data_IF_448617048487
#
_entry.id   IF_448617048487
#
_cell.length_a   1.000
_cell.length_b   1.000
_cell.length_c   1.000
_cell.angle_alpha   90.00
_cell.angle_beta   90.00
_cell.angle_gamma   90.00
#
_symmetry.space_group_name_H-M   'P 1'
#
loop_
_entity.id
_entity.type
_entity.pdbx_description
1 polymer ?
#
# COMPACT_ATOMS: atom_id res chain seq x y z
N UNK A 1 -2.58 -0.28 17.78
CA UNK A 1 -2.58 -1.55 16.95
C UNK A 1 -2.20 -2.35 18.46
N UNK A 2 -0.88 -3.07 18.42
CA UNK A 2 -0.97 -3.72 19.44
C UNK A 2 -1.45 -3.30 20.58
N UNK A 3 -1.73 -1.84 21.26
CA UNK A 3 -2.43 -1.41 22.22
C UNK A 3 -3.83 -1.42 22.24
N UNK A 4 -4.03 -1.29 20.89
CA UNK A 4 -5.39 -1.07 20.69
C UNK A 4 -6.24 -2.77 20.53
N UNK A 5 -5.64 -3.58 20.47
CA UNK A 5 -6.19 -5.07 19.93
C UNK A 5 -5.38 -6.07 20.79
N UNK A 6 -5.36 -5.42 21.94
CA UNK A 6 -4.21 -6.43 23.31
C UNK A 6 -5.21 -7.33 23.54
N UNK A 7 -7.02 -7.88 24.00
CA UNK A 7 -7.27 -8.76 23.70
C UNK A 7 -8.03 -9.34 22.67
N UNK A 8 -7.70 -9.04 21.73
CA UNK A 8 -7.87 -9.94 20.56
C UNK A 8 -6.79 -10.77 19.88
N UNK A 9 -5.70 -10.23 20.08
CA UNK A 9 -4.17 -11.01 19.57
C UNK A 9 -4.09 -11.84 20.75
N UNK A 10 -4.41 -13.35 20.47
CA UNK A 10 -3.12 -14.84 20.17
C UNK A 10 -1.87 -14.51 20.78
N UNK A 11 -1.63 -13.97 21.77
CA UNK A 11 0.29 -13.87 21.72
C UNK A 11 1.16 -15.50 21.92
N UNK A 12 0.14 -16.96 22.52
CA UNK A 12 0.65 -17.73 22.31
C UNK A 12 1.87 -17.83 23.59
N UNK A 13 1.46 -16.94 24.68
CA UNK A 13 2.60 -16.68 26.03
C UNK A 13 3.62 -15.53 25.82
N UNK A 14 3.92 -15.13 24.33
CA UNK A 14 4.74 -13.96 24.02
C UNK A 14 4.13 -12.63 24.85
N UNK A 15 4.88 -12.05 25.46
CA UNK A 15 4.69 -10.37 25.76
C UNK A 15 4.86 -9.78 24.54
N UNK A 16 4.66 -8.52 24.68
CA UNK A 16 4.76 -7.47 23.49
C UNK A 16 5.65 -6.72 23.63
N UNK A 17 6.56 -7.31 24.43
CA UNK A 17 8.39 -6.96 24.47
C UNK A 17 9.01 -8.10 23.77
N UNK A 18 8.45 -9.01 23.75
CA UNK A 18 9.45 -9.82 22.60
C UNK A 18 8.68 -10.04 21.20
N UNK A 19 7.56 -9.94 21.26
CA UNK A 19 6.69 -9.23 19.72
C UNK A 19 7.68 -8.63 19.34
N UNK A 20 8.22 -7.32 19.70
CA UNK A 20 8.85 -5.85 19.20
C UNK A 20 9.90 -6.32 19.47
N UNK A 21 10.82 -7.10 19.73
CA UNK A 21 12.17 -7.73 20.06
C UNK A 21 12.36 -8.74 18.59
N UNK A 22 11.60 -9.68 18.45
CA UNK A 22 11.73 -10.32 17.17
C UNK A 22 11.13 -9.51 15.81
N UNK A 23 9.91 -8.85 16.41
CA UNK A 23 9.57 -7.69 14.53
C UNK A 23 10.97 -6.92 14.62
N UNK A 24 11.97 -5.82 15.48
CA UNK A 24 13.09 -5.79 15.26
C UNK A 24 13.95 -6.64 14.27
N UNK A 25 14.45 -7.73 14.78
CA UNK A 25 15.92 -8.55 14.51
C UNK A 25 14.71 -9.29 12.92
N UNK A 26 14.17 -9.43 12.69
CA UNK A 26 13.30 -9.20 11.55
C UNK A 26 13.44 -8.36 10.46
N UNK A 27 13.30 -7.23 11.01
CA UNK A 27 13.85 -5.97 10.10
C UNK A 27 14.97 -5.69 10.02
N UNK A 28 15.92 -6.14 10.84
CA UNK A 28 17.48 -5.96 10.53
C UNK A 28 17.53 -6.83 9.45
N UNK A 29 17.34 -7.98 8.93
CA UNK A 29 17.50 -9.02 7.89
C UNK A 29 17.22 -8.30 6.92
N UNK A 30 17.83 -7.33 6.52
CA UNK A 30 17.19 -6.13 5.63
C UNK A 30 18.37 -6.08 4.23
N UNK A 31 19.44 -7.44 3.80
CA UNK A 31 20.84 -7.40 3.26
C UNK A 31 20.29 -7.98 1.85
N UNK A 32 20.67 -7.75 0.52
CA UNK A 32 20.10 -8.72 -0.64
C UNK A 32 21.72 -8.42 -1.49
N UNK A 33 21.56 -9.21 -2.29
CA UNK A 33 22.58 -9.34 -3.25
C UNK A 33 22.02 -8.78 -4.77
N UNK A 34 22.58 -7.90 -5.38
CA UNK A 34 22.26 -7.49 -6.37
C UNK A 34 23.99 -7.47 -7.63
N UNK A 35 23.90 -7.63 -8.59
CA UNK A 35 24.69 -7.70 -9.37
C UNK A 35 26.24 -8.36 -9.15
N UNK A 36 25.89 -9.04 -8.03
CA UNK A 36 27.13 -10.13 -7.67
C UNK A 36 27.45 -9.12 -5.63
N UNK A 37 27.37 -7.49 -5.57
CA UNK A 37 27.41 -6.78 -4.61
C UNK A 37 26.08 -7.46 -3.03
N UNK A 38 26.61 -7.01 -2.38
CA UNK A 38 25.71 -6.99 -1.64
C UNK A 38 25.02 -5.77 -0.75
N UNK A 39 23.58 -5.34 -0.24
CA UNK A 39 23.46 -3.92 -0.51
C UNK A 39 22.14 -4.47 0.44
N UNK A 40 21.85 -3.36 1.21
CA UNK A 40 20.91 -3.32 2.81
C UNK A 40 20.29 -2.18 2.52
N UNK A 41 19.31 -2.14 2.90
CA UNK A 41 17.72 -1.43 2.81
C UNK A 41 18.04 -0.28 3.99
N UNK A 42 18.51 0.50 3.98
CA UNK A 42 18.91 1.71 5.25
C UNK A 42 17.09 2.26 5.14
N UNK A 43 16.12 2.52 4.37
CA UNK A 43 14.96 2.61 4.89
C UNK A 43 13.38 2.30 4.10
N UNK A 44 12.49 1.71 4.88
CA UNK A 44 11.32 1.25 4.20
C UNK A 44 11.33 -0.31 4.36
N UNK A 45 10.78 -0.91 4.04
CA UNK A 45 10.61 -2.23 4.37
C UNK A 45 11.27 -3.00 2.89
N UNK A 46 11.77 -4.58 2.89
CA UNK A 46 12.56 -5.08 2.10
C UNK A 46 11.20 -5.65 1.54
N UNK A 47 11.53 -5.36 0.17
CA UNK A 47 10.55 -6.24 -0.61
C UNK A 47 11.16 -8.16 -0.78
N UNK A 48 9.85 -8.66 -0.77
CA UNK A 48 10.07 -9.75 -0.08
C UNK A 48 10.38 -10.37 1.19
N UNK A 49 10.07 -9.33 2.64
CA UNK A 49 10.13 -9.68 3.87
C UNK A 49 8.61 -10.77 4.09
N UNK A 50 8.30 -11.62 4.52
CA UNK A 50 7.26 -11.97 4.75
C UNK A 50 6.28 -10.83 6.10
N UNK A 51 7.01 -9.86 6.74
CA UNK A 51 6.40 -9.01 7.74
C UNK A 51 5.93 -7.63 6.67
N UNK A 52 6.99 -7.61 5.44
CA UNK A 52 6.58 -6.42 4.81
C UNK A 52 4.94 -5.88 4.85
N UNK A 53 4.17 -6.81 4.27
CA UNK A 53 2.95 -6.68 3.61
C UNK A 53 1.75 -6.46 5.19
N UNK A 54 2.07 -7.05 6.11
CA UNK A 54 1.39 -7.04 7.52
C UNK A 54 1.95 -5.38 8.14
N UNK A 55 2.98 -5.34 8.37
CA UNK A 55 3.65 -3.69 8.84
C UNK A 55 3.31 -2.53 7.28
N UNK A 56 3.03 -2.83 6.19
CA UNK A 56 2.60 -1.82 5.41
C UNK A 56 0.78 -1.32 5.74
N UNK A 57 0.25 -2.68 5.86
CA UNK A 57 -1.09 -2.30 6.06
C UNK A 57 -1.26 -1.73 7.34
N UNK A 58 -0.40 -1.91 8.62
CA UNK A 58 -0.34 -1.07 10.25
C UNK A 58 -0.11 0.27 9.19
N UNK A 59 0.88 0.65 9.00
CA UNK A 59 1.48 1.95 8.95
C UNK A 59 0.21 2.58 7.87
N UNK A 60 0.01 1.73 6.99
CA UNK A 60 -1.08 2.59 5.98
C UNK A 60 -2.75 2.97 6.79
N UNK A 61 -3.10 1.61 7.69
CA UNK A 61 -4.10 2.02 9.16
C UNK A 61 -4.13 3.19 9.20
N UNK A 62 -2.97 3.77 10.46
CA UNK A 62 -2.52 5.04 10.59
C UNK A 62 -3.10 6.26 9.86
N UNK A 63 -2.10 6.30 8.96
CA UNK A 63 -2.43 7.11 7.62
C UNK A 63 -4.08 7.51 7.18
N UNK A 64 -4.51 6.19 7.17
CA UNK A 64 -6.08 6.42 6.40
C UNK A 64 -7.20 7.04 7.54
N UNK A 65 -6.61 6.42 8.56
CA UNK A 65 -7.57 6.61 10.07
C UNK A 65 -8.50 8.55 9.74
N UNK A 66 -7.48 9.83 9.57
CA UNK A 66 -8.08 10.95 9.48
C UNK A 66 -8.48 11.43 7.85
N UNK A 67 -7.94 10.71 6.96
CA UNK A 67 -9.17 10.62 5.84
C UNK A 67 -10.52 9.61 5.97
N UNK A 68 -10.60 8.83 6.57
CA UNK A 68 -11.67 7.47 6.80
C UNK A 68 -13.22 8.73 7.63
N UNK A 69 -12.39 9.46 8.51
CA UNK A 69 -13.07 9.92 9.51
C UNK A 69 -13.52 11.39 8.82
N UNK A 70 -13.30 11.97 7.58
CA UNK A 70 -13.89 12.74 6.82
C UNK A 70 -15.00 12.05 5.83
N UNK A 71 -15.66 10.55 6.18
CA UNK A 71 -16.32 10.30 5.32
C UNK A 71 -16.72 10.05 3.59
N UNK A 72 -15.58 9.80 3.45
CA UNK A 72 -15.59 9.96 1.49
C UNK A 72 -16.71 9.19 1.35
N UNK A 73 -17.42 9.26 0.35
CA UNK A 73 -18.63 8.12 -0.64
C UNK A 73 -18.24 6.98 -0.48
N UNK A 74 -16.59 6.93 -0.83
CA UNK A 74 -15.95 5.53 -0.75
C UNK A 74 -14.63 5.56 -0.60
N UNK A 75 -14.41 4.63 0.12
CA UNK A 75 -12.77 4.37 0.32
C UNK A 75 -12.66 3.00 0.27
N UNK A 76 -11.38 2.81 -0.93
CA UNK A 76 -11.06 1.53 -1.42
C UNK A 76 -9.42 1.35 -1.37
N UNK A 77 -9.21 0.35 -0.37
CA UNK A 77 -7.49 0.43 -0.28
C UNK A 77 -7.19 -1.48 -0.65
N UNK A 78 -5.84 -1.56 -1.17
CA UNK A 78 -4.95 -2.61 -1.81
C UNK A 78 -3.42 -2.20 -1.09
N UNK A 79 -3.42 -2.87 -0.03
CA UNK A 79 -2.28 -2.48 0.38
C UNK A 79 -1.39 -1.04 0.39
N UNK A 80 -0.44 -0.42 -0.20
CA UNK A 80 -0.16 1.08 -0.61
C UNK A 80 -1.47 1.85 -1.70
N UNK A 81 -1.90 0.89 -2.54
CA UNK A 81 -3.10 1.63 -3.83
C UNK A 81 -4.18 1.88 -3.19
N UNK A 82 -5.07 2.76 -2.70
CA UNK A 82 -5.85 3.51 -2.32
C UNK A 82 -6.97 4.14 -3.23
N UNK A 83 -8.17 3.46 -3.76
CA UNK A 83 -9.33 4.32 -4.33
C UNK A 83 -10.35 5.13 -3.47
N UNK A 84 -10.32 6.58 -3.48
CA UNK A 84 -11.16 7.42 -2.70
C UNK A 84 -12.10 8.26 -3.70
N UNK A 85 -13.06 8.23 -3.61
CA UNK A 85 -14.61 9.27 -4.11
C UNK A 85 -14.87 10.17 -2.98
N UNK A 86 -14.57 11.22 -3.28
CA UNK A 86 -15.40 12.35 -2.77
C UNK A 86 -16.78 12.44 -3.26
N UNK A 87 -17.58 13.69 -2.80
CA UNK A 87 -18.65 14.32 -3.35
C UNK A 87 -18.45 15.83 -3.82
N UNK A 88 -16.82 16.67 -3.94
CA UNK A 88 -16.38 17.67 -4.75
C UNK A 88 -14.72 17.21 -4.78
N UNK A 89 -14.78 18.20 -5.93
CA UNK A 89 -13.47 18.36 -5.94
C UNK A 89 -12.39 18.46 -5.10
N UNK A 90 -13.45 20.08 -4.28
CA UNK A 90 -12.49 20.51 -3.28
C UNK A 90 -12.57 19.53 -2.03
N UNK A 91 -13.32 18.73 -1.91
CA UNK A 91 -12.67 17.76 -0.62
C UNK A 91 -11.81 16.71 -0.99
N UNK A 92 -12.13 16.23 -2.41
CA UNK A 92 -10.86 15.50 -2.98
C UNK A 92 -9.76 16.20 -3.02
N UNK A 93 -9.39 17.48 -3.13
CA UNK A 93 -7.93 17.94 -2.45
C UNK A 93 -7.97 18.28 -0.96
N UNK A 94 -8.80 18.78 -0.26
CA UNK A 94 -8.68 18.38 1.24
C UNK A 94 -8.14 17.04 1.71
N UNK A 95 -8.86 16.02 1.38
CA UNK A 95 -8.45 14.75 1.45
C UNK A 95 -6.93 14.59 0.60
N UNK A 96 -6.64 14.77 -0.24
CA UNK A 96 -5.21 14.82 -0.83
C UNK A 96 -4.44 15.34 0.27
N UNK A 97 -4.92 16.77 0.58
CA UNK A 97 -3.53 17.21 1.23
C UNK A 97 -3.65 16.36 2.59
N UNK A 98 -4.32 15.84 3.15
CA UNK A 98 -4.44 15.38 4.70
C UNK A 98 -3.43 13.59 4.45
N UNK A 99 -3.46 13.41 3.22
CA UNK A 99 -2.78 12.37 3.08
C UNK A 99 -1.41 12.58 3.13
N UNK A 100 -0.98 13.83 2.21
CA UNK A 100 0.28 13.84 2.21
C UNK A 100 1.17 14.45 3.38
N UNK A 101 0.35 15.14 4.59
CA UNK A 101 1.08 15.53 5.56
C UNK A 101 0.96 14.74 6.88
N UNK A 102 0.64 13.56 6.55
CA UNK A 102 0.49 12.40 7.37
C UNK A 102 1.98 11.82 7.36
N UNK A 103 2.71 12.22 6.73
CA UNK A 103 4.05 11.23 6.84
C UNK A 103 5.29 12.22 5.84
N UNK A 104 6.28 12.47 6.40
CA UNK A 104 7.66 13.26 5.62
C UNK A 104 8.08 12.16 4.52
N UNK A 105 7.79 11.24 4.91
CA UNK A 105 8.51 9.85 3.77
C UNK A 105 8.11 9.24 3.27
N UNK A 106 6.24 9.52 2.88
CA UNK A 106 5.62 8.88 1.93
C UNK A 106 4.77 10.22 1.79
N UNK A 107 4.95 10.28 0.00
CA UNK A 107 4.13 10.84 -0.73
C UNK A 107 3.22 10.32 -1.95
N UNK A 108 2.10 10.86 -1.32
CA UNK A 108 0.84 10.09 -2.24
C UNK A 108 1.00 11.18 -3.47
N UNK A 109 0.69 10.18 -4.99
CA UNK A 109 0.50 10.64 -5.70
C UNK A 109 -0.89 10.82 -6.35
N UNK A 110 -2.19 11.20 -7.14
CA UNK A 110 -3.31 11.15 -7.76
C UNK A 110 -3.18 10.96 -9.15
N UNK A 111 -4.03 10.02 -9.37
CA UNK A 111 -4.64 9.67 -10.72
C UNK A 111 -5.70 10.38 -10.63
N UNK A 112 -5.80 11.08 -11.91
CA UNK A 112 -7.09 11.80 -12.58
C UNK A 112 -7.43 11.28 -13.48
N UNK A 113 -9.19 10.59 -13.22
CA UNK A 113 -10.47 10.15 -13.99
C UNK A 113 -9.78 10.78 -15.67
N UNK A 114 -9.98 10.10 -16.38
CA UNK A 114 -9.67 10.37 -18.08
C UNK A 114 -11.26 9.68 -18.45
N UNK A 115 -11.82 10.65 -19.32
CA UNK A 115 -13.39 10.17 -20.06
C UNK A 115 -14.18 9.63 -19.14
N UNK A 116 -14.45 10.49 -17.32
CA UNK A 116 -14.52 9.75 -16.18
C UNK A 116 -14.32 8.31 -15.89
N UNK A 117 -13.16 7.62 -16.59
CA UNK A 117 -12.70 6.23 -16.12
C UNK A 117 -11.56 6.20 -14.93
N UNK A 118 -11.42 5.76 -13.92
CA UNK A 118 -9.92 5.80 -13.27
C UNK A 118 -9.68 4.39 -13.78
N UNK A 119 -8.70 3.77 -13.36
CA UNK A 119 -7.77 2.28 -13.49
C UNK A 119 -7.56 2.10 -12.04
N UNK A 120 -7.77 1.22 -11.34
CA UNK A 120 -7.58 0.73 -10.30
C UNK A 120 -7.59 -0.49 -10.43
N UNK A 121 -5.84 -0.57 -9.51
CA UNK A 121 -5.52 -2.47 -10.12
C UNK A 121 -5.54 -2.96 -11.22
N UNK A 122 -6.39 -4.25 -11.22
CA UNK A 122 -6.87 -5.41 -12.41
C UNK A 122 -8.31 -4.27 -13.22
N UNK A 123 -8.45 -3.86 -12.66
CA UNK A 123 -10.02 -3.16 -12.95
C UNK A 123 -10.27 -1.13 -13.52
N UNK A 124 -11.47 -1.01 -14.00
CA UNK A 124 -11.25 0.44 -14.43
C UNK A 124 -12.38 0.78 -14.34
N UNK A 125 -12.56 1.63 -12.85
CA UNK A 125 -14.47 2.19 -12.13
C UNK A 125 -14.89 3.22 -13.21
N UNK A 126 -15.80 3.20 -13.75
CA UNK A 126 -16.83 4.38 -14.69
C UNK A 126 -17.66 4.61 -13.37
N UNK A 127 -17.80 5.85 -13.19
CA UNK A 127 -18.99 6.43 -12.21
C UNK A 127 -19.94 7.10 -13.48
N UNK A 128 -21.14 6.87 -13.72
CA UNK A 128 -22.03 7.25 -14.58
C UNK A 128 -23.40 7.09 -13.54
N UNK A 129 -24.12 8.30 -13.61
CA UNK A 129 -26.07 8.66 -13.12
C UNK A 129 -25.98 8.03 -11.69
N UNK A 130 -24.66 8.17 -10.82
CA UNK A 130 -25.08 7.76 -9.52
C UNK A 130 -24.36 6.73 -9.29
N UNK A 131 -24.29 5.43 -10.27
CA UNK A 131 -23.59 3.73 -10.37
C UNK A 131 -22.36 3.61 -10.68
N UNK A 132 -21.95 2.90 -10.24
CA UNK A 132 -20.30 2.72 -10.11
C UNK A 132 -20.39 1.17 -11.08
N UNK A 133 -19.57 1.76 -12.56
CA UNK A 133 -19.29 0.64 -13.57
C UNK A 133 -17.84 0.28 -12.91
N UNK A 134 -17.62 -1.19 -12.73
CA UNK A 134 -16.39 -1.79 -12.27
C UNK A 134 -16.26 -2.95 -13.96
N UNK A 135 -15.48 -2.69 -14.32
CA UNK A 135 -14.97 -3.54 -15.74
C UNK A 135 -13.50 -3.98 -15.45
N UNK A 136 -13.25 -5.20 -15.90
CA UNK A 136 -12.11 -5.46 -16.02
C UNK A 136 -11.19 -4.90 -16.51
N UNK A 137 -9.62 -4.18 -16.38
CA UNK A 137 -9.41 -3.40 -17.34
C UNK A 137 -7.67 -3.76 -16.80
N UNK A 138 -6.89 -3.96 -17.98
CA UNK A 138 -5.57 -4.35 -18.30
C UNK A 138 -4.58 -3.24 -18.32
N UNK A 139 -3.73 -2.87 -17.74
CA UNK A 139 -2.60 -1.42 -18.19
C UNK A 139 -2.10 -2.00 -18.88
N UNK A 140 -1.97 -0.94 -20.09
CA UNK A 140 -1.35 -1.44 -21.36
C UNK A 140 0.47 -1.68 -20.71
N UNK A 141 1.06 -1.04 -19.35
CA UNK A 141 2.22 -1.44 -18.97
C UNK A 141 2.48 -2.63 -18.50
N UNK A 142 1.40 -3.80 -17.99
CA UNK A 142 1.25 -5.04 -17.78
C UNK A 142 2.00 -6.18 -18.86
N UNK A 143 3.40 -5.89 -18.78
CA UNK A 143 3.91 -7.22 -19.54
C UNK A 143 3.60 -8.69 -18.88
N UNK A 144 3.03 -9.17 -19.64
CA UNK A 144 2.67 -10.78 -19.40
C UNK A 144 4.23 -10.86 -19.11
N UNK A 145 4.61 -11.31 -17.92
CA UNK A 145 5.91 -11.76 -17.25
C UNK A 145 5.17 -12.56 -16.41
N UNK A 146 5.04 -14.02 -16.75
CA UNK A 146 5.05 -15.17 -16.17
C UNK A 146 6.13 -15.59 -15.50
N UNK A 147 6.55 -15.41 -14.04
CA UNK A 147 7.45 -16.10 -13.59
C UNK A 147 7.80 -17.27 -13.53
N UNK A 148 8.32 -17.91 -14.55
CA UNK A 148 8.89 -19.61 -14.15
C UNK A 148 9.14 -19.79 -12.94
N UNK A 149 8.39 -21.27 -12.30
CA UNK A 149 8.55 -21.32 -10.97
C UNK A 149 9.64 -21.30 -10.67
N UNK A 150 10.54 -22.31 -11.32
CA UNK A 150 11.78 -22.02 -11.21
C UNK A 150 12.88 -20.51 -10.70
N UNK A 151 12.48 -19.71 -11.41
CA UNK A 151 13.52 -18.18 -11.26
C UNK A 151 13.29 -17.54 -9.61
N UNK A 152 14.03 -17.74 -8.88
CA UNK A 152 13.72 -17.04 -7.53
C UNK A 152 14.85 -15.75 -8.02
N UNK A 153 14.19 -15.19 -8.92
CA UNK A 153 15.04 -13.54 -9.32
C UNK A 153 14.09 -12.59 -9.20
N UNK A 154 13.88 -11.81 -8.49
CA UNK A 154 13.08 -10.61 -8.54
C UNK A 154 13.29 -9.71 -10.08
N UNK A 155 12.33 -9.52 -10.78
CA UNK A 155 12.54 -8.49 -12.28
C UNK A 155 12.86 -7.21 -11.82
N UNK A 156 14.32 -6.57 -11.80
CA UNK A 156 14.42 -5.10 -11.87
C UNK A 156 13.40 -4.43 -12.25
N UNK A 157 12.15 -3.68 -10.93
CA UNK A 157 11.14 -3.26 -11.05
C UNK A 157 11.90 -1.79 -11.15
N UNK A 158 12.26 -0.82 -12.13
CA UNK A 158 12.56 0.21 -12.58
C UNK A 158 11.62 1.28 -11.59
N UNK A 159 11.38 1.36 -10.33
CA UNK A 159 10.40 1.84 -9.67
C UNK A 159 10.27 3.70 -10.20
N UNK A 160 8.99 3.05 -11.01
CA UNK A 160 8.03 4.68 -11.26
C UNK A 160 7.28 4.34 -9.37
N UNK A 161 7.80 4.68 -8.44
CA UNK A 161 6.51 5.75 -7.62
C UNK A 161 5.55 6.42 -8.29
N UNK A 162 4.44 5.73 -8.31
CA UNK A 162 3.34 6.48 -8.11
C UNK A 162 2.27 6.82 -6.90
#
# INVERSE_FOLDING_TARGET
>A
MLDEHEAEIVTFGLSKFHIMALIKECLNCNIFKWSGQYFSQKRGLAMGQRLAPVLAICFMSRIERPVIARMPIMYCRYIDDCCVISSTQQEMDVLFDIFNRQSQHIRFTREVPHEGCLPYLNTQIKISGGRYHVKWYRKNSSKNILLHANQGRIPSRSGHLK
#
